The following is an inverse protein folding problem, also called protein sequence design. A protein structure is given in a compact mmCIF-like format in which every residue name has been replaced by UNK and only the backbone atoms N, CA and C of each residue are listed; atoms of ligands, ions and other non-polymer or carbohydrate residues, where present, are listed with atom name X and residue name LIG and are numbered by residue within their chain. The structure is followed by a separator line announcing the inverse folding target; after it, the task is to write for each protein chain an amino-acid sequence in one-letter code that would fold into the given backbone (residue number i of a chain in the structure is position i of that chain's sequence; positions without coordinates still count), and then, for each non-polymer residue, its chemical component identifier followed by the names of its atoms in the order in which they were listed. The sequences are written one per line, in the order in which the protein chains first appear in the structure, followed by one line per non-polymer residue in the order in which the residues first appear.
data_IF_613703562041
#
_entry.id   IF_613703562041
#
_cell.length_a   1.000
_cell.length_b   1.000
_cell.length_c   1.000
_cell.angle_alpha   90.00
_cell.angle_beta   90.00
_cell.angle_gamma   90.00
#
_symmetry.space_group_name_H-M   'P 1'
#
loop_
_entity.id
_entity.type
_entity.pdbx_description
1 polymer ?
#
# COMPACT_ATOMS: atom_id res chain seq x y z
N UNK A 1 13.87 2.48 -21.84
CA UNK A 1 12.88 1.71 -23.80
C UNK A 1 12.30 2.20 -24.28
N UNK A 2 11.11 2.92 -23.69
CA UNK A 2 10.28 3.96 -24.54
C UNK A 2 11.08 4.37 -25.75
N UNK A 3 11.72 5.64 -24.87
CA UNK A 3 12.77 6.87 -25.98
C UNK A 3 13.23 5.88 -27.21
N UNK A 4 13.88 4.93 -26.87
CA UNK A 4 14.79 4.03 -28.26
C UNK A 4 13.61 3.23 -28.75
N UNK A 5 12.70 2.91 -28.74
CA UNK A 5 11.73 2.01 -29.50
C UNK A 5 11.13 3.41 -30.61
N UNK A 6 10.79 4.74 -29.71
CA UNK A 6 9.75 5.84 -30.59
C UNK A 6 11.01 5.94 -31.71
N UNK A 7 12.36 6.47 -31.35
CA UNK A 7 13.21 6.78 -32.02
C UNK A 7 13.66 5.92 -33.20
N UNK A 8 13.78 4.47 -33.03
CA UNK A 8 14.10 3.09 -34.00
C UNK A 8 12.59 3.43 -35.29
N UNK A 9 11.03 3.15 -34.12
CA UNK A 9 10.20 3.04 -35.23
C UNK A 9 9.84 4.23 -36.19
N UNK A 10 10.74 5.23 -35.75
CA UNK A 10 10.79 6.78 -36.68
C UNK A 10 11.48 6.48 -37.61
N UNK A 11 12.62 5.27 -37.22
CA UNK A 11 13.03 5.61 -38.64
C UNK A 11 13.47 4.06 -39.36
N UNK A 12 12.49 2.94 -38.75
CA UNK A 12 11.87 1.82 -40.02
C UNK A 12 10.91 1.68 -40.54
N UNK A 13 9.67 2.61 -39.80
CA UNK A 13 8.34 2.83 -40.49
C UNK A 13 8.09 3.49 -41.92
N UNK A 14 9.32 4.79 -42.00
CA UNK A 14 8.98 5.42 -42.96
C UNK A 14 9.94 4.67 -44.20
N UNK A 15 10.53 3.63 -43.97
CA UNK A 15 11.73 3.20 -45.18
C UNK A 15 10.45 2.18 -45.55
N UNK A 16 9.91 1.69 -45.06
CA UNK A 16 8.44 0.25 -45.84
C UNK A 16 6.98 1.04 -46.41
N UNK A 17 7.05 2.39 -45.74
CA UNK A 17 6.52 3.52 -47.01
C UNK A 17 6.98 3.89 -47.88
N UNK A 18 8.54 3.94 -48.24
CA UNK A 18 8.77 4.55 -48.63
C UNK A 18 9.57 3.18 -49.83
N UNK A 19 9.42 2.04 -49.39
CA UNK A 19 9.38 0.96 -49.89
C UNK A 19 8.16 0.35 -50.80
N UNK A 20 7.06 0.47 -50.34
CA UNK A 20 5.76 0.38 -50.86
C UNK A 20 5.69 1.74 -52.01
N UNK A 21 5.96 2.46 -51.77
CA UNK A 21 5.41 3.74 -52.86
C UNK A 21 6.65 3.50 -53.95
N UNK A 22 7.34 3.05 -53.80
CA UNK A 22 8.84 2.53 -54.98
C UNK A 22 8.02 2.08 -56.26
N UNK A 23 6.66 1.42 -56.04
CA UNK A 23 6.24 0.80 -57.16
C UNK A 23 5.55 2.01 -57.98
N UNK A 24 5.40 3.00 -57.55
CA UNK A 24 4.76 4.33 -58.51
C UNK A 24 6.48 4.93 -59.10
N UNK A 25 5.94 5.32 -60.71
CA UNK A 25 7.20 6.20 -61.22
C UNK A 25 7.16 7.37 -60.40
N UNK A 26 8.83 7.80 -60.28
CA UNK A 26 9.20 8.70 -59.72
C UNK A 26 8.19 10.42 -60.33
N UNK A 27 7.98 10.21 -61.88
CA UNK A 27 7.39 11.41 -62.36
C UNK A 27 5.92 11.46 -62.46
N UNK A 28 5.19 10.51 -61.80
CA UNK A 28 3.70 10.82 -62.09
C UNK A 28 3.15 10.90 -60.70
N UNK A 29 2.12 12.17 -61.25
CA UNK A 29 1.36 12.67 -60.56
C UNK A 29 0.80 11.88 -59.43
N UNK A 30 0.08 10.58 -59.76
CA UNK A 30 -0.24 9.59 -58.46
C UNK A 30 0.56 9.25 -57.32
N UNK A 31 2.24 9.31 -57.78
CA UNK A 31 2.90 9.38 -56.73
C UNK A 31 3.00 10.46 -55.57
N UNK A 32 2.77 11.38 -56.12
CA UNK A 32 3.25 12.38 -55.16
C UNK A 32 1.89 12.45 -54.97
N UNK A 33 0.59 11.98 -54.92
CA UNK A 33 -0.64 12.30 -54.29
C UNK A 33 -0.78 10.93 -53.22
N UNK A 34 -0.20 10.30 -53.74
CA UNK A 34 0.31 8.74 -52.66
C UNK A 34 0.99 9.29 -51.57
N UNK A 35 2.11 9.76 -51.85
CA UNK A 35 3.12 10.53 -51.04
C UNK A 35 2.55 11.35 -49.72
N UNK A 36 1.88 12.42 -50.23
CA UNK A 36 1.32 12.92 -49.73
C UNK A 36 0.03 12.88 -48.43
N UNK A 37 -0.54 11.63 -49.41
CA UNK A 37 -1.41 10.88 -48.00
C UNK A 37 -0.91 10.04 -47.11
N UNK A 38 0.70 9.80 -47.63
CA UNK A 38 1.22 8.91 -46.50
C UNK A 38 1.99 9.37 -45.39
N UNK A 39 2.15 10.45 -45.57
CA UNK A 39 3.04 11.05 -44.53
C UNK A 39 2.17 11.88 -43.88
N UNK A 40 0.73 12.41 -44.38
CA UNK A 40 -0.43 12.89 -43.68
C UNK A 40 -1.16 12.10 -42.57
N UNK A 41 -1.27 10.51 -43.17
CA UNK A 41 -1.75 9.39 -42.33
C UNK A 41 -0.57 8.99 -41.33
N UNK A 42 0.95 9.32 -41.62
CA UNK A 42 1.69 8.45 -40.43
C UNK A 42 1.76 9.52 -39.62
N UNK A 43 1.84 10.81 -39.99
CA UNK A 43 1.88 12.04 -38.61
C UNK A 43 0.51 12.05 -38.43
N UNK A 44 -0.89 11.80 -38.70
CA UNK A 44 -1.94 12.23 -38.04
C UNK A 44 -2.44 10.74 -36.81
N UNK A 45 -2.08 9.44 -37.41
CA UNK A 45 -1.61 8.65 -36.43
C UNK A 45 -0.79 8.26 -35.23
N UNK A 46 0.06 8.96 -35.39
CA UNK A 46 1.41 9.24 -34.29
C UNK A 46 1.36 10.31 -33.42
N UNK A 47 0.52 11.52 -33.98
CA UNK A 47 0.14 12.28 -33.26
C UNK A 47 -0.94 12.27 -32.58
N UNK A 48 -2.05 11.12 -33.21
CA UNK A 48 -3.24 10.63 -32.13
C UNK A 48 -2.49 9.98 -31.36
N UNK A 49 -1.99 9.34 -31.05
CA UNK A 49 -1.44 8.36 -30.23
C UNK A 49 -0.97 9.25 -28.96
N UNK A 50 -0.09 10.04 -29.70
CA UNK A 50 0.54 10.94 -28.93
C UNK A 50 -0.20 11.79 -27.83
N UNK A 51 -1.59 12.19 -28.33
CA UNK A 51 -2.40 12.56 -27.70
C UNK A 51 -3.31 11.88 -26.36
N UNK A 52 -3.65 10.49 -27.13
CA UNK A 52 -4.81 9.26 -26.42
C UNK A 52 -3.61 8.49 -25.63
N UNK A 53 -2.86 8.48 -25.77
CA UNK A 53 -2.10 7.56 -24.59
C UNK A 53 -0.69 8.24 -23.61
N UNK A 54 -1.05 8.49 -22.42
CA UNK A 54 -0.11 9.02 -21.62
C UNK A 54 1.32 8.87 -21.68
N UNK A 55 1.25 7.06 -21.63
CA UNK A 55 2.62 5.97 -21.84
C UNK A 55 2.86 6.22 -23.12
N UNK A 56 2.48 6.47 -24.21
CA UNK A 56 2.83 6.03 -25.45
C UNK A 56 3.08 7.34 -26.39
N UNK A 57 2.97 8.44 -24.79
CA UNK A 57 2.84 9.92 -25.85
C UNK A 57 4.32 10.47 -26.56
N UNK A 58 4.96 10.07 -25.57
CA UNK A 58 6.55 9.96 -25.93
C UNK A 58 6.94 9.36 -26.97
N UNK A 59 6.50 8.27 -27.03
CA UNK A 59 6.83 7.24 -28.00
C UNK A 59 6.36 7.94 -29.17
N UNK A 60 5.33 8.45 -29.82
CA UNK A 60 4.29 8.66 -30.47
C UNK A 60 4.86 9.92 -31.11
N UNK A 61 5.46 10.86 -29.96
CA UNK A 61 5.98 12.31 -30.65
C UNK A 61 7.16 12.10 -30.99
N UNK A 62 8.41 10.75 -31.07
CA UNK A 62 9.78 10.73 -31.35
C UNK A 62 9.17 9.79 -32.65
N UNK A 63 8.48 8.59 -32.95
CA UNK A 63 8.03 7.91 -34.64
C UNK A 63 7.32 9.32 -35.21
N UNK A 64 6.87 10.17 -35.02
CA UNK A 64 6.25 11.09 -35.75
C UNK A 64 7.70 12.03 -36.42
N UNK A 65 8.68 12.61 -35.00
CA UNK A 65 9.57 13.85 -34.78
C UNK A 65 10.41 13.46 -35.80
N UNK A 66 11.21 11.64 -35.40
CA UNK A 66 11.96 11.45 -36.87
C UNK A 66 11.61 10.72 -37.87
N UNK A 67 10.76 10.16 -38.38
CA UNK A 67 9.91 9.50 -39.37
C UNK A 67 9.13 9.93 -40.43
N UNK A 68 9.35 11.83 -40.19
CA UNK A 68 9.11 13.26 -41.30
C UNK A 68 10.65 12.96 -42.34
N UNK A 69 11.55 12.87 -41.44
CA UNK A 69 12.67 13.14 -42.43
C UNK A 69 13.19 12.23 -43.19
N UNK A 70 12.97 10.94 -43.62
CA UNK A 70 13.22 10.07 -44.28
C UNK A 70 12.19 10.41 -45.50
N UNK A 71 10.50 10.18 -45.17
CA UNK A 71 9.56 10.67 -46.07
C UNK A 71 10.01 11.84 -46.59
N UNK A 72 10.32 13.26 -46.41
CA UNK A 72 10.85 14.05 -47.11
C UNK A 72 11.78 13.89 -48.23
N UNK A 73 12.52 12.84 -48.00
CA UNK A 73 13.40 12.41 -49.14
C UNK A 73 13.24 12.37 -50.56
N UNK A 74 13.58 13.67 -51.68
CA UNK A 74 13.16 13.38 -52.83
C UNK A 74 13.04 11.99 -53.37
N UNK A 75 12.24 11.93 -54.57
CA UNK A 75 12.73 10.71 -55.60
C UNK A 75 13.74 10.98 -56.01
N UNK A 76 15.01 10.46 -56.25
CA UNK A 76 16.10 10.42 -57.27
C UNK A 76 16.35 9.22 -57.87
N UNK A 77 16.28 9.08 -59.38
CA UNK A 77 16.53 7.72 -60.17
C UNK A 77 17.71 7.44 -60.03
N UNK A 78 18.74 8.00 -59.46
CA UNK A 78 19.94 7.66 -58.82
C UNK A 78 19.56 6.59 -57.82
N UNK A 79 18.91 6.42 -56.87
CA UNK A 79 18.83 5.18 -56.07
C UNK A 79 19.11 3.83 -56.30
N UNK A 80 18.58 3.65 -57.81
CA UNK A 80 19.61 2.53 -58.67
C UNK A 80 20.61 1.79 -57.88
N UNK A 81 21.49 2.61 -57.27
CA UNK A 81 23.06 2.07 -57.16
C UNK A 81 22.77 1.23 -55.33
N UNK A 82 22.77 0.00 -55.78
CA UNK A 82 22.57 -0.85 -54.65
C UNK A 82 23.68 -0.70 -53.59
N UNK A 83 24.81 0.20 -53.49
CA UNK A 83 25.48 0.75 -52.31
C UNK A 83 24.85 1.37 -51.19
N UNK A 84 24.25 2.42 -51.70
CA UNK A 84 23.69 2.82 -50.79
C UNK A 84 22.64 2.37 -50.08
N UNK A 85 22.32 1.59 -50.54
CA UNK A 85 20.76 0.84 -50.17
C UNK A 85 21.38 -0.05 -49.13
N UNK A 86 22.12 -0.70 -49.79
CA UNK A 86 22.80 -1.75 -48.98
C UNK A 86 23.89 -1.11 -47.62
N UNK A 87 23.84 0.19 -47.05
CA UNK A 87 24.82 0.83 -45.90
C UNK A 87 23.78 0.73 -45.49
N UNK A 88 22.42 1.66 -46.19
CA UNK A 88 21.20 2.03 -45.26
C UNK A 88 20.67 0.54 -44.58
N UNK A 89 20.24 -0.54 -45.28
CA UNK A 89 19.76 -1.44 -44.51
C UNK A 89 20.50 -2.24 -43.61
N UNK A 90 22.27 -2.41 -43.64
CA UNK A 90 22.77 -2.64 -42.43
C UNK A 90 22.76 -1.93 -41.45
N UNK A 91 22.29 -0.75 -41.57
CA UNK A 91 22.19 0.24 -40.71
C UNK A 91 21.14 0.16 -39.66
N UNK A 92 19.85 -0.26 -40.50
CA UNK A 92 18.44 -0.64 -39.83
C UNK A 92 18.65 -2.21 -39.35
N UNK A 93 19.10 -3.41 -40.12
CA UNK A 93 19.32 -4.31 -39.82
C UNK A 93 19.82 -4.46 -38.20
N UNK A 94 20.72 -3.74 -37.92
CA UNK A 94 21.22 -3.39 -36.54
C UNK A 94 20.93 -3.34 -35.24
N UNK A 95 19.77 -2.15 -35.98
CA UNK A 95 19.04 -1.47 -34.92
C UNK A 95 17.86 -2.13 -34.58
N UNK A 96 17.25 -2.62 -35.08
CA UNK A 96 16.04 -3.64 -35.79
C UNK A 96 16.64 -4.68 -34.75
N UNK A 97 18.15 -5.68 -34.86
CA UNK A 97 18.19 -6.47 -34.01
C UNK A 97 18.46 -6.31 -32.66
N UNK A 98 18.81 -5.07 -32.65
CA UNK A 98 19.25 -4.60 -30.74
C UNK A 98 17.72 -4.34 -30.27
N UNK A 99 16.74 -3.71 -30.72
CA UNK A 99 15.66 -3.73 -30.62
C UNK A 99 15.40 -5.33 -30.12
N UNK A 100 14.89 -6.30 -31.17
CA UNK A 100 14.78 -8.03 -30.84
C UNK A 100 14.86 -8.39 -29.69
N UNK A 101 16.70 -7.92 -29.77
CA UNK A 101 17.64 -8.59 -29.04
C UNK A 101 17.21 -7.81 -27.12
N UNK A 102 16.75 -6.88 -27.38
CA UNK A 102 16.51 -5.77 -26.17
C UNK A 102 14.85 -6.40 -25.63
N UNK A 103 13.92 -6.30 -26.26
CA UNK A 103 12.83 -6.88 -26.54
C UNK A 103 12.77 -8.37 -25.85
N UNK A 104 13.97 -9.11 -26.60
CA UNK A 104 14.18 -10.79 -25.47
C UNK A 104 14.58 -10.46 -25.04
N UNK A 105 15.37 -9.84 -24.04
CA UNK A 105 16.17 -10.07 -23.41
C UNK A 105 14.95 -9.03 -22.13
N UNK A 106 14.19 -8.36 -22.10
CA UNK A 106 13.03 -7.73 -21.43
C UNK A 106 11.85 -8.62 -21.07
N UNK A 107 11.12 -9.48 -22.19
CA UNK A 107 10.65 -10.35 -22.25
C UNK A 107 11.07 -11.75 -21.36
N UNK A 108 12.24 -12.11 -21.37
CA UNK A 108 13.31 -12.92 -20.45
C UNK A 108 13.17 -12.64 -18.65
N UNK A 109 13.64 -11.52 -19.13
CA UNK A 109 14.08 -10.65 -17.89
C UNK A 109 13.17 -10.15 -16.79
N UNK A 110 12.16 -9.40 -17.27
CA UNK A 110 10.82 -9.03 -16.79
C UNK A 110 10.06 -10.39 -16.66
N UNK A 111 10.65 -11.46 -15.91
CA UNK A 111 9.39 -12.44 -15.38
C UNK A 111 8.54 -12.34 -14.60
N UNK A 112 8.06 -11.65 -13.96
CA UNK A 112 7.21 -10.63 -13.29
C UNK A 112 6.30 -8.85 -13.97
N UNK A 113 4.88 -9.65 -14.37
CA UNK A 113 4.46 -8.78 -14.48
C UNK A 113 4.37 -7.25 -13.31
N UNK A 114 3.76 -6.70 -13.48
CA UNK A 114 3.80 -5.41 -13.03
C UNK A 114 2.68 -5.87 -11.66
N UNK A 115 1.19 -6.82 -12.60
CA UNK A 115 0.45 -7.92 -12.15
C UNK A 115 1.31 -8.31 -10.36
N UNK A 116 1.70 -8.79 -11.49
CA UNK A 116 2.76 -10.01 -9.90
C UNK A 116 3.55 -9.19 -9.05
N UNK A 117 4.14 -8.18 -9.34
CA UNK A 117 5.18 -7.56 -8.45
C UNK A 117 3.75 -6.79 -7.55
N UNK A 118 2.86 -6.37 -7.64
CA UNK A 118 1.62 -5.53 -6.79
C UNK A 118 1.01 -6.78 -6.24
N UNK A 119 0.57 -7.43 -6.44
CA UNK A 119 0.05 -9.35 -5.75
C UNK A 119 1.17 -9.50 -4.53
N UNK A 120 2.25 -9.49 -4.93
CA UNK A 120 3.39 -9.94 -4.32
C UNK A 120 3.93 -8.73 -3.18
N UNK A 121 4.02 -7.77 -3.28
CA UNK A 121 4.04 -6.35 -2.36
C UNK A 121 2.54 -6.63 -1.79
N UNK A 122 1.24 -6.64 -1.80
CA UNK A 122 0.42 -6.85 -0.80
C UNK A 122 0.28 -8.25 -0.13
N UNK A 123 1.29 -9.19 -0.71
CA UNK A 123 1.29 -10.65 -0.19
C UNK A 123 1.77 -10.27 1.10
N UNK A 124 3.00 -9.00 1.27
CA UNK A 124 4.10 -9.16 2.18
C UNK A 124 3.67 -8.36 3.05
N UNK A 125 2.23 -7.06 2.41
CA UNK A 125 1.90 -6.33 3.68
C UNK A 125 0.44 -7.08 4.20
N UNK A 126 -0.18 -7.83 4.28
CA UNK A 126 -0.89 -8.56 4.69
C UNK A 126 -0.47 -9.10 5.41
N UNK A 127 0.67 -10.05 5.49
CA UNK A 127 1.68 -10.80 6.23
C UNK A 127 2.25 -9.76 7.26
N UNK A 128 2.60 -8.62 6.84
CA UNK A 128 2.69 -7.30 7.97
C UNK A 128 2.05 -7.63 8.78
N UNK A 129 0.74 -7.04 8.57
CA UNK A 129 -0.70 -6.96 8.74
C UNK A 129 -0.86 -8.22 9.98
N UNK A 130 -0.72 -9.12 9.50
CA UNK A 130 -1.24 -10.57 10.46
C UNK A 130 -0.11 -11.06 11.14
N UNK A 131 0.97 -10.44 11.09
CA UNK A 131 2.41 -10.55 12.20
C UNK A 131 1.58 -9.00 13.38
N UNK A 132 1.73 -8.26 13.24
CA UNK A 132 1.44 -6.80 14.17
C UNK A 132 0.08 -7.12 15.39
N UNK A 133 -0.91 -7.44 14.05
CA UNK A 133 -2.26 -8.31 14.96
C UNK A 133 -1.32 -9.43 15.96
N UNK A 134 -0.45 -10.51 15.23
CA UNK A 134 -0.26 -11.57 16.02
C UNK A 134 0.43 -11.02 17.79
N UNK A 135 1.60 -10.22 16.95
CA UNK A 135 2.42 -9.57 18.09
C UNK A 135 1.51 -9.03 19.25
N UNK A 136 0.58 -8.34 19.33
CA UNK A 136 -0.41 -7.51 19.97
C UNK A 136 -1.43 -8.41 20.91
N UNK A 137 -1.43 -9.83 20.16
CA UNK A 137 -2.03 -10.99 21.11
C UNK A 137 -1.13 -11.43 21.93
N UNK A 138 0.34 -11.63 21.58
CA UNK A 138 1.28 -12.02 22.54
C UNK A 138 1.93 -10.90 23.38
N UNK A 139 1.15 -9.74 23.60
CA UNK A 139 1.56 -8.88 24.54
C UNK A 139 3.12 -8.36 23.94
N UNK A 140 3.64 -8.75 22.61
CA UNK A 140 5.19 -8.05 21.90
C UNK A 140 5.21 -6.57 21.54
N UNK A 141 5.11 -5.40 22.33
CA UNK A 141 5.45 -4.32 21.73
C UNK A 141 6.54 -4.20 20.69
N UNK A 142 7.78 -4.47 21.05
CA UNK A 142 9.16 -4.21 19.93
C UNK A 142 8.50 -5.58 18.53
N UNK A 143 7.87 -6.16 18.88
CA UNK A 143 7.25 -7.37 17.87
C UNK A 143 6.08 -6.50 16.62
N UNK A 144 5.10 -5.24 17.50
CA UNK A 144 4.05 -4.42 17.05
C UNK A 144 4.36 -3.57 16.36
N UNK A 145 5.95 -2.89 16.57
CA UNK A 145 6.30 -1.80 16.10
C UNK A 145 6.91 -2.06 14.88
N UNK A 146 8.24 -3.28 14.98
CA UNK A 146 8.30 -3.64 14.00
C UNK A 146 7.71 -4.30 12.75
N UNK A 147 6.63 -4.89 12.99
CA UNK A 147 5.56 -5.20 12.39
C UNK A 147 4.95 -3.97 11.18
N UNK A 148 4.84 -3.00 11.78
CA UNK A 148 3.95 -2.18 11.96
C UNK A 148 4.58 -0.63 10.75
N UNK A 149 5.74 -0.50 10.63
CA UNK A 149 7.01 -0.82 9.77
C UNK A 149 7.25 -0.82 9.17
N UNK A 150 7.25 -2.81 8.80
CA UNK A 150 7.44 -3.29 7.82
C UNK A 150 6.04 -2.88 7.03
N UNK A 151 4.82 -2.86 7.46
CA UNK A 151 3.71 -2.99 6.65
C UNK A 151 4.01 -1.26 6.20
N UNK A 152 3.89 -0.52 6.98
CA UNK A 152 3.96 1.40 6.37
C UNK A 152 5.29 0.66 5.04
N UNK A 153 6.43 0.32 5.51
CA UNK A 153 7.07 0.39 3.78
C UNK A 153 6.65 -0.42 2.49
N UNK A 154 6.05 -1.57 3.19
CA UNK A 154 5.11 -2.36 1.61
C UNK A 154 3.97 -1.62 1.21
N UNK A 155 3.27 -1.11 2.31
CA UNK A 155 2.32 0.04 1.64
C UNK A 155 2.69 1.10 0.81
N UNK A 156 3.13 2.09 0.88
CA UNK A 156 4.35 2.83 0.10
C UNK A 156 4.63 2.41 -1.16
N UNK A 157 5.58 1.35 -0.79
CA UNK A 157 5.80 -0.20 -2.34
C UNK A 157 4.91 -0.37 -3.22
N UNK A 158 3.73 -1.05 -2.69
CA UNK A 158 1.97 -1.30 -3.36
C UNK A 158 1.54 0.00 -3.99
N UNK A 159 1.23 1.55 -3.09
CA UNK A 159 0.92 2.32 -3.47
C UNK A 159 1.47 2.74 -5.18
N UNK A 160 3.11 2.80 -4.88
CA UNK A 160 4.04 3.22 -5.97
C UNK A 160 3.27 2.23 -7.16
N UNK A 161 2.75 1.51 -7.19
CA UNK A 161 2.34 0.37 -8.19
C UNK A 161 1.07 0.92 -9.10
N UNK A 162 0.57 1.40 -8.61
CA UNK A 162 -1.20 2.06 -8.41
C UNK A 162 -1.06 2.20 -10.29
N UNK A 163 -0.03 3.28 -10.79
CA UNK A 163 -0.31 3.62 -11.61
C UNK A 163 0.28 2.66 -12.57
N UNK A 164 0.86 1.76 -12.69
CA UNK A 164 1.83 0.88 -13.72
C UNK A 164 0.43 -0.63 -13.70
N UNK A 165 -0.43 -0.77 -12.23
CA UNK A 165 -1.51 -1.57 -12.91
C UNK A 165 -1.92 -1.49 -12.92
N UNK A 166 -2.47 -0.25 -13.82
CA UNK A 166 -4.12 0.23 -15.01
C UNK A 166 -3.90 -0.84 -15.85
N UNK A 167 -5.62 -1.07 -15.94
CA UNK A 167 -5.61 -2.06 -17.16
C UNK A 167 -5.80 -0.70 -18.37
N UNK A 168 -5.92 0.39 -18.54
CA UNK A 168 -6.24 1.31 -19.42
C UNK A 168 -4.92 1.21 -20.04
N UNK A 169 -3.41 1.62 -19.32
CA UNK A 169 -2.44 1.35 -19.85
C UNK A 169 -2.17 0.75 -20.55
N UNK A 170 -2.49 -0.51 -20.76
CA UNK A 170 -1.80 -1.67 -21.37
C UNK A 170 -2.04 -1.28 -22.75
N UNK A 171 -1.07 -2.09 -24.11
CA UNK A 171 -1.21 -1.58 -25.00
C UNK A 171 -1.98 -2.70 -25.88
N UNK A 172 -2.32 -4.22 -25.22
CA UNK A 172 -2.90 -4.98 -26.33
C UNK A 172 -3.51 -5.55 -24.56
N UNK A 173 -4.82 -5.68 -24.97
CA UNK A 173 -5.63 -6.94 -24.06
C UNK A 173 -4.54 -8.45 -23.88
N UNK A 174 -4.32 -8.93 -23.26
CA UNK A 174 -3.57 -10.17 -23.71
C UNK A 174 -4.27 -11.50 -23.50
N UNK A 175 -4.38 -12.59 -22.94
CA UNK A 175 -5.26 -13.57 -22.60
C UNK A 175 -5.70 -13.47 -21.13
N UNK A 176 -5.20 -12.50 -20.44
CA UNK A 176 -5.07 -12.07 -19.46
C UNK A 176 -6.28 -11.32 -18.60
N UNK A 177 -6.87 -11.75 -17.71
CA UNK A 177 -8.63 -10.78 -17.08
C UNK A 177 -7.83 -9.72 -16.82
N UNK A 178 -8.44 -8.43 -17.10
CA UNK A 178 -7.93 -7.24 -16.70
C UNK A 178 -7.60 -6.89 -15.07
N UNK A 179 -6.57 -6.35 -14.53
CA UNK A 179 -6.37 -6.19 -13.32
C UNK A 179 -7.10 -5.53 -12.24
N UNK A 180 -8.06 -5.89 -11.26
CA UNK A 180 -8.35 -5.68 -10.71
C UNK A 180 -8.34 -4.54 -9.66
N UNK A 181 -8.58 -3.16 -10.41
CA UNK A 181 -8.02 -1.68 -9.58
C UNK A 181 -8.45 -1.51 -8.52
N UNK A 182 -9.68 -1.49 -9.14
CA UNK A 182 -10.66 -0.68 -7.88
C UNK A 182 -10.57 -1.69 -6.48
N UNK A 183 -10.34 -2.87 -6.22
CA UNK A 183 -10.43 -3.60 -5.51
C UNK A 183 -8.92 -3.38 -4.71
N UNK A 184 -7.69 -3.30 -5.51
CA UNK A 184 -6.30 -3.18 -5.29
C UNK A 184 -6.10 -1.56 -4.45
N UNK A 185 -6.95 -0.82 -4.69
CA UNK A 185 -6.63 0.86 -4.39
C UNK A 185 -7.72 0.75 -3.09
N UNK A 186 -8.98 -0.04 -3.27
CA UNK A 186 -9.84 -0.39 -1.66
C UNK A 186 -8.75 -0.83 -0.75
N UNK A 187 -8.30 -1.82 -1.40
CA UNK A 187 -7.38 -3.09 -0.38
C UNK A 187 -6.38 -1.91 0.75
N UNK A 188 -5.41 -1.24 -0.39
CA UNK A 188 -4.51 -0.55 0.20
C UNK A 188 -4.90 1.01 0.90
N UNK A 189 -5.67 1.61 0.97
CA UNK A 189 -6.77 2.65 2.06
C UNK A 189 -7.29 1.94 2.96
N UNK A 190 -7.78 0.44 2.86
CA UNK A 190 -8.52 0.03 4.58
C UNK A 190 -6.51 -0.26 5.41
N UNK A 191 -5.93 -0.86 4.67
CA UNK A 191 -4.28 -0.67 5.37
C UNK A 191 -3.86 -0.08 5.68
N UNK A 192 -4.22 1.29 5.17
CA UNK A 192 -3.69 2.48 5.47
C UNK A 192 -4.37 2.79 6.67
N UNK A 193 -5.32 2.69 6.95
CA UNK A 193 -6.78 2.70 7.91
C UNK A 193 -5.72 2.04 9.12
N UNK A 194 -5.52 0.14 8.96
CA UNK A 194 -5.22 -0.58 9.84
C UNK A 194 -4.31 -0.22 10.57
N UNK A 195 -3.03 0.32 9.64
CA UNK A 195 -1.48 0.99 9.83
C UNK A 195 -1.88 1.96 10.97
N UNK A 196 -2.96 3.09 10.68
CA UNK A 196 -3.27 4.13 11.26
C UNK A 196 -3.56 3.58 12.96
N UNK A 197 -4.53 2.60 13.26
CA UNK A 197 -4.56 2.07 14.48
C UNK A 197 -3.99 1.14 15.11
N UNK A 198 -2.78 0.58 14.48
CA UNK A 198 -1.60 0.16 14.79
C UNK A 198 -0.61 1.29 15.50
N UNK A 199 -0.45 2.16 14.82
CA UNK A 199 0.06 3.58 15.28
C UNK A 199 -0.27 3.99 16.65
N UNK A 200 -2.10 3.81 16.90
CA UNK A 200 -2.33 4.85 17.80
C UNK A 200 -2.75 3.64 18.96
N UNK A 201 -2.83 2.30 18.91
CA UNK A 201 -1.90 1.83 19.47
C UNK A 201 -1.19 1.87 20.33
N UNK A 202 0.09 1.24 19.10
CA UNK A 202 1.68 1.69 20.06
C UNK A 202 1.80 2.69 20.61
N UNK A 203 1.37 3.64 20.36
CA UNK A 203 1.01 5.36 20.90
C UNK A 203 0.27 4.59 22.62
N UNK A 204 -0.65 4.15 22.69
CA UNK A 204 -1.44 4.27 23.94
C UNK A 204 -0.90 3.00 24.82
N UNK A 205 -0.11 1.65 24.23
CA UNK A 205 0.28 1.40 25.16
C UNK A 205 2.18 1.45 25.45
N UNK A 206 3.01 2.27 24.76
CA UNK A 206 4.22 2.67 24.56
C UNK A 206 4.42 3.49 26.09
N UNK A 207 5.12 3.09 27.27
CA UNK A 207 4.87 4.05 28.21
C UNK A 207 5.22 5.65 28.12
N UNK A 208 4.44 6.43 28.79
CA UNK A 208 4.51 7.80 28.63
C UNK A 208 5.90 8.18 29.48
N UNK A 209 7.20 8.28 28.82
CA UNK A 209 7.99 9.51 29.47
C UNK A 209 7.52 10.82 29.19
N UNK A 210 7.76 11.59 30.51
CA UNK A 210 7.32 12.71 30.17
C UNK A 210 8.46 13.41 29.85
N UNK A 211 8.21 14.19 28.46
CA UNK A 211 9.29 14.80 28.29
C UNK A 211 9.63 15.86 28.42
N UNK A 212 10.79 15.22 29.43
CA UNK A 212 11.97 16.80 29.81
C UNK A 212 12.06 18.14 29.82
N UNK A 213 11.84 18.19 28.61
CA UNK A 213 11.91 19.20 27.76
C UNK A 213 10.68 20.19 28.28
N UNK A 214 9.93 19.46 28.06
CA UNK A 214 8.43 20.46 28.31
C UNK A 214 8.41 21.15 29.96
N UNK A 215 8.81 19.63 30.58
CA UNK A 215 8.96 20.04 31.89
C UNK A 215 9.67 21.68 32.65
N UNK A 216 10.66 21.28 31.72
CA UNK A 216 12.15 21.91 31.92
C UNK A 216 11.50 23.49 31.52
N UNK A 217 10.67 23.73 30.21
CA UNK A 217 10.47 25.25 29.74
C UNK A 217 8.88 25.59 31.15
N UNK A 218 8.51 24.70 31.47
CA UNK A 218 6.94 25.04 32.76
C UNK A 218 8.06 25.53 33.78
N UNK A 219 8.58 24.78 34.46
CA UNK A 219 9.87 25.33 35.27
C UNK A 219 10.39 26.68 35.28
N UNK A 220 11.20 26.71 33.91
CA UNK A 220 11.86 28.15 33.70
C UNK A 220 10.86 29.07 33.23
N UNK A 221 9.41 28.74 33.01
CA UNK A 221 8.28 30.11 33.24
C UNK A 221 7.86 30.49 34.47
N UNK A 222 7.75 29.51 35.36
CA UNK A 222 7.49 29.71 36.71
C UNK A 222 8.29 30.65 37.31
N UNK A 223 9.84 30.29 36.60
CA UNK A 223 11.09 31.02 37.21
C UNK A 223 10.81 32.24 36.96
N UNK A 224 10.76 33.02 35.86
CA UNK A 224 10.55 34.12 34.79
C UNK A 224 9.92 35.07 35.38
N UNK A 225 8.59 34.51 35.60
CA UNK A 225 7.50 34.94 36.32
C UNK A 225 7.44 35.71 37.66
N UNK A 226 8.55 35.63 38.36
CA UNK A 226 9.11 36.60 39.26
C UNK A 226 8.18 35.93 40.20
N UNK A 227 7.11 35.14 40.81
CA UNK A 227 6.67 35.02 41.51
C UNK A 227 7.34 34.14 43.00
N UNK A 228 8.18 34.92 43.80
CA UNK A 228 8.58 34.66 45.13
C UNK A 228 7.52 34.14 45.64
N UNK A 229 7.72 32.04 45.31
CA UNK A 229 6.98 31.74 46.07
C UNK A 229 7.79 31.92 47.83
N UNK A 230 6.90 32.50 48.49
CA UNK A 230 7.53 32.70 49.96
C UNK A 230 7.21 30.96 50.73
N UNK A 231 8.82 30.53 51.45
CA UNK A 231 8.19 29.09 51.34
C UNK A 231 7.42 28.98 52.83
N UNK A 232 6.10 28.23 52.10
CA UNK A 232 5.16 28.05 53.05
C UNK A 232 5.58 27.17 54.47
N UNK A 233 5.50 28.04 55.73
CA UNK A 233 5.55 27.02 56.49
C UNK A 233 4.73 26.11 57.04
N UNK A 234 5.33 24.63 56.60
CA UNK A 234 4.88 23.59 57.75
C UNK A 234 3.68 22.80 57.67
N UNK A 235 3.35 22.72 57.00
CA UNK A 235 2.18 21.26 57.64
C UNK A 235 3.12 20.34 57.93
N UNK A 236 3.41 20.21 59.07
CA UNK A 236 3.76 19.41 60.03
C UNK A 236 2.66 18.37 60.34
N UNK A 237 2.13 17.94 59.36
CA UNK A 237 0.91 16.73 59.71
C UNK A 237 1.32 15.59 58.90
N UNK A 238 2.74 14.94 59.54
CA UNK A 238 3.10 13.61 59.01
C UNK A 238 2.65 12.76 60.35
N UNK A 239 1.13 12.08 59.62
CA UNK A 239 0.09 11.79 60.05
C UNK A 239 0.62 10.07 60.05
N UNK A 240 1.22 9.44 61.10
CA UNK A 240 1.42 8.05 60.93
C UNK A 240 0.06 6.83 60.35
N UNK A 241 -0.01 6.85 59.21
CA UNK A 241 -0.95 5.96 58.61
C UNK A 241 -0.40 5.18 58.52
N UNK A 242 -0.58 4.21 59.34
CA UNK A 242 -0.13 2.73 59.15
C UNK A 242 -0.70 1.99 57.95
N UNK A 243 0.53 1.51 57.09
CA UNK A 243 0.03 1.27 55.78
C UNK A 243 -0.97 0.06 56.18
N UNK A 244 -2.26 0.12 55.62
CA UNK A 244 -3.17 -0.97 55.97
C UNK A 244 -3.24 -2.39 54.74
N UNK A 245 -3.15 -3.28 55.48
CA UNK A 245 -2.80 -5.04 54.63
C UNK A 245 -2.87 -4.78 53.26
N UNK A 246 -3.56 -4.11 52.81
CA UNK A 246 -4.51 -3.86 50.82
C UNK A 246 -3.25 -2.81 50.62
N UNK A 247 -2.66 -2.01 50.75
CA UNK A 247 -1.69 -1.61 50.06
C UNK A 247 -0.74 -2.68 48.90
N UNK A 248 -0.27 -3.38 49.38
CA UNK A 248 0.78 -4.31 48.97
C UNK A 248 0.60 -4.75 47.55
N UNK A 249 -1.15 -4.28 47.21
CA UNK A 249 -1.60 -4.88 46.05
C UNK A 249 -1.59 -4.13 45.11
N UNK A 250 -1.64 -2.83 45.60
CA UNK A 250 -1.42 -1.64 44.45
C UNK A 250 -0.34 -0.96 44.41
N UNK A 251 0.79 -0.76 45.11
CA UNK A 251 2.09 -0.46 44.94
C UNK A 251 2.54 -1.57 43.32
N UNK A 252 2.45 -2.81 43.11
CA UNK A 252 2.48 -3.77 42.23
C UNK A 252 1.63 -3.08 40.94
N UNK A 253 0.01 -2.54 41.16
CA UNK A 253 -0.47 -1.86 39.70
C UNK A 253 0.39 -0.96 39.64
N UNK A 254 1.26 0.45 40.73
CA UNK A 254 1.60 1.57 39.14
C UNK A 254 3.31 0.83 39.10
N UNK A 255 3.59 -0.08 39.44
CA UNK A 255 4.38 -0.57 37.93
C UNK A 255 3.88 -0.74 36.75
N UNK A 256 2.78 -1.08 36.23
CA UNK A 256 2.13 -1.39 34.86
C UNK A 256 3.10 -0.67 34.03
N UNK A 257 4.02 -0.74 33.45
CA UNK A 257 4.76 -0.43 32.81
C UNK A 257 3.69 -0.72 31.29
N UNK A 258 3.98 -0.07 29.92
CA UNK A 258 2.81 -0.29 28.82
C UNK A 258 2.28 -2.22 28.42
N UNK A 259 3.58 -2.86 28.88
CA UNK A 259 3.19 -4.34 28.73
C UNK A 259 1.76 -4.90 30.06
N UNK A 260 1.28 -4.42 30.63
CA UNK A 260 0.27 -3.98 31.33
C UNK A 260 -1.04 -3.86 30.97
N UNK A 261 -0.86 -3.29 29.84
CA UNK A 261 -2.29 -2.74 29.03
C UNK A 261 -3.04 -3.81 27.90
N UNK A 262 -1.44 -4.10 27.57
CA UNK A 262 -1.31 -5.29 26.62
C UNK A 262 -1.94 -6.60 27.25
N UNK A 263 -0.91 -7.24 28.32
CA UNK A 263 -1.53 -7.81 29.54
C UNK A 263 -3.27 -7.69 29.77
N UNK A 264 -3.68 -6.96 29.48
CA UNK A 264 -5.36 -6.94 30.06
C UNK A 264 -6.15 -6.96 29.04
N UNK A 265 -5.66 -6.28 27.86
CA UNK A 265 -6.40 -6.29 26.56
C UNK A 265 -6.56 -7.94 26.24
N UNK A 266 -4.99 -8.85 26.27
CA UNK A 266 -5.10 -10.23 25.98
C UNK A 266 -5.25 -11.19 26.80
N UNK A 267 -5.42 -10.77 28.24
CA UNK A 267 -5.51 -11.29 29.31
C UNK A 267 -5.95 -12.71 29.12
N UNK A 268 -6.15 -13.83 30.32
CA UNK A 268 -6.52 -15.11 29.92
C UNK A 268 -8.10 -14.99 30.06
N UNK A 269 -9.06 -13.95 30.30
CA UNK A 269 -10.47 -13.67 30.05
C UNK A 269 -10.85 -13.65 28.67
N UNK A 270 -9.47 -12.97 27.97
CA UNK A 270 -9.74 -13.13 26.41
C UNK A 270 -9.71 -14.52 25.68
N UNK A 271 -10.36 -15.36 26.02
CA UNK A 271 -10.11 -16.57 26.37
C UNK A 271 -9.20 -16.85 25.04
N UNK A 272 -8.03 -17.75 24.72
CA UNK A 272 -7.23 -18.08 24.17
C UNK A 272 -8.06 -19.09 22.75
N UNK A 273 -9.26 -19.32 22.52
CA UNK A 273 -9.86 -19.68 21.52
C UNK A 273 -10.25 -18.92 20.36
N UNK A 274 -10.37 -17.06 21.16
CA UNK A 274 -10.51 -15.95 20.47
C UNK A 274 -9.57 -15.53 19.49
N UNK A 275 -8.72 -15.39 19.89
CA UNK A 275 -7.34 -15.35 19.81
C UNK A 275 -7.21 -15.93 18.94
N UNK A 276 -7.24 -17.35 18.90
CA UNK A 276 -6.89 -18.43 17.85
C UNK A 276 -7.68 -18.42 16.49
N UNK A 277 -9.28 -17.59 16.84
CA UNK A 277 -9.87 -18.17 15.92
C UNK A 277 -10.08 -16.66 15.25
N UNK A 278 -9.78 -14.79 15.47
CA UNK A 278 -9.16 -14.43 14.84
C UNK A 278 -8.25 -14.13 13.93
N UNK A 279 -6.83 -14.53 14.73
CA UNK A 279 -5.54 -14.81 13.95
C UNK A 279 -5.81 -16.05 12.71
N UNK A 280 -7.14 -16.59 13.04
CA UNK A 280 -7.57 -17.74 11.56
C UNK A 280 -8.08 -17.16 10.57
N UNK A 281 -8.77 -16.22 11.05
CA UNK A 281 -9.26 -15.25 10.05
C UNK A 281 -8.95 -14.36 9.19
N UNK A 282 -8.15 -13.73 10.24
CA UNK A 282 -7.22 -12.70 9.21
C UNK A 282 -6.05 -13.62 8.09
N UNK A 283 -5.76 -14.27 9.00
CA UNK A 283 -4.97 -15.29 7.81
C UNK A 283 -5.79 -15.45 6.32
N UNK A 284 -6.87 -16.27 6.64
CA UNK A 284 -7.72 -16.51 6.01
C UNK A 284 -8.16 -15.57 4.73
N UNK A 285 -8.73 -14.37 5.70
CA UNK A 285 -8.90 -12.80 5.04
C UNK A 285 -8.04 -12.63 4.08
N UNK A 286 -6.08 -12.86 4.68
CA UNK A 286 -4.87 -12.57 3.80
C UNK A 286 -5.20 -13.13 2.81
N UNK A 287 -4.82 -14.47 2.84
CA UNK A 287 -4.63 -15.41 1.66
C UNK A 287 -5.55 -15.50 0.68
N UNK A 288 -7.15 -15.25 0.89
CA UNK A 288 -8.07 -15.00 -0.09
C UNK A 288 -8.05 -14.10 -1.22
N UNK A 289 -7.63 -12.58 -0.24
CA UNK A 289 -7.73 -11.65 -1.18
C UNK A 289 -6.52 -11.63 -1.95
N UNK A 290 -5.47 -12.70 -2.06
CA UNK A 290 -4.18 -12.62 -2.96
C UNK A 290 -4.49 -13.76 -3.77
N UNK A 291 -5.22 -14.48 -3.28
CA UNK A 291 -5.85 -15.55 -4.45
C UNK A 291 -6.77 -14.60 -5.58
N UNK A 292 -7.33 -13.80 -5.03
CA UNK A 292 -8.36 -13.06 -5.82
C UNK A 292 -7.62 -11.97 -6.53
N UNK A 293 -6.39 -11.23 -6.42
CA UNK A 293 -5.76 -10.27 -6.90
C UNK A 293 -4.93 -10.90 -7.57
N UNK A 294 -4.48 -12.16 -7.64
CA UNK A 294 -3.58 -13.25 -8.50
C UNK A 294 -4.45 -13.76 -9.54
N UNK A 295 -5.51 -13.71 -9.67
CA UNK A 295 -6.45 -14.50 -10.50
C UNK A 295 -6.58 -14.41 -11.68
N UNK A 296 -5.92 -15.06 -12.73
CA UNK A 296 -5.76 -14.18 -14.40
C UNK A 296 -6.74 -14.63 -15.30
N UNK A 297 -7.60 -15.44 -14.95
CA UNK A 297 -8.81 -15.78 -15.72
C UNK A 297 -9.92 -15.42 -15.42
N UNK A 298 -11.07 -16.07 -16.29
CA UNK A 298 -12.71 -15.22 -15.85
C UNK A 298 -13.03 -16.39 -15.14
N UNK A 299 -12.60 -17.55 -14.99
CA UNK A 299 -13.13 -19.00 -14.81
C UNK A 299 -13.50 -18.37 -12.45
N UNK A 300 -14.49 -19.30 -12.12
CA UNK A 300 -14.49 -19.45 -10.28
C UNK A 300 -13.08 -19.46 -9.97
N UNK A 301 -12.83 -18.87 -9.06
CA UNK A 301 -12.04 -18.83 -8.40
C UNK A 301 -11.98 -20.12 -7.35
N UNK A 302 -11.13 -21.37 -7.44
CA UNK A 302 -11.83 -22.69 -6.64
C UNK A 302 -10.73 -22.56 -5.86
N UNK A 303 -9.77 -21.51 -5.35
CA UNK A 303 -9.29 -21.78 -4.22
C UNK A 303 -9.65 -21.57 -2.58
N UNK A 304 -9.47 -23.06 -1.99
CA UNK A 304 -9.73 -23.13 -0.76
C UNK A 304 -9.64 -21.93 0.32
N UNK A 305 -8.82 -21.12 0.30
CA UNK A 305 -9.32 -19.77 1.07
C UNK A 305 -10.51 -18.86 0.87
N UNK A 306 -10.53 -18.67 -0.63
CA UNK A 306 -11.64 -18.17 -1.03
C UNK A 306 -13.27 -18.96 -0.70
N UNK A 307 -13.10 -20.07 -0.66
CA UNK A 307 -14.39 -21.00 -0.39
C UNK A 307 -14.50 -20.48 1.85
N UNK A 308 -13.11 -20.35 1.93
CA UNK A 308 -13.25 -20.59 3.01
C UNK A 308 -14.13 -19.71 3.72
N UNK A 309 -13.63 -17.97 2.92
CA UNK A 309 -14.05 -16.61 3.32
C UNK A 309 -15.50 -16.93 3.38
N UNK A 310 -16.61 -17.72 2.51
CA UNK A 310 -17.66 -17.52 2.68
C UNK A 310 -18.21 -18.06 3.94
N UNK A 311 -17.38 -19.01 4.51
CA UNK A 311 -17.91 -19.77 5.63
C UNK A 311 -17.66 -19.14 6.76
N UNK A 312 -16.66 -18.69 6.95
CA UNK A 312 -16.28 -17.29 8.30
C UNK A 312 -17.36 -16.21 7.82
N UNK A 313 -18.53 -16.81 8.80
CA UNK A 313 -19.56 -16.06 9.37
C UNK A 313 -19.21 -14.60 10.16
N UNK A 314 -19.34 -13.75 8.86
CA UNK A 314 -18.98 -12.54 8.94
C UNK A 314 -20.09 -11.68 10.62
N UNK A 315 -20.91 -12.10 10.79
CA UNK A 315 -21.88 -11.93 11.89
C UNK A 315 -21.43 -12.23 13.19
N UNK A 316 -20.87 -13.60 13.40
CA UNK A 316 -19.74 -13.87 14.67
C UNK A 316 -18.59 -12.98 15.14
N UNK A 317 -18.13 -12.65 13.68
CA UNK A 317 -16.37 -11.26 13.97
C UNK A 317 -17.73 -10.06 14.68
N UNK A 318 -18.65 -9.73 14.49
CA UNK A 318 -18.68 -7.96 14.97
C UNK A 318 -19.36 -8.55 16.12
N UNK A 319 -20.23 -9.51 16.21
CA UNK A 319 -20.92 -9.71 17.46
C UNK A 319 -19.76 -10.61 19.08
N UNK A 320 -19.09 -11.10 18.32
CA UNK A 320 -17.98 -11.61 19.39
C UNK A 320 -17.33 -10.09 19.83
N UNK A 321 -16.75 -9.61 19.24
CA UNK A 321 -15.74 -8.64 19.03
C UNK A 321 -16.80 -7.57 19.98
N UNK A 322 -17.97 -7.23 19.47
CA UNK A 322 -18.79 -5.99 20.24
C UNK A 322 -18.85 -6.70 22.19
N UNK A 323 -19.62 -8.14 22.01
CA UNK A 323 -20.19 -8.23 23.23
C UNK A 323 -18.82 -8.54 24.23
N UNK A 324 -17.59 -8.62 23.00
CA UNK A 324 -16.11 -9.49 24.50
C UNK A 324 -15.30 -7.94 24.29
N UNK A 325 -15.70 -7.16 24.04
CA UNK A 325 -14.80 -5.82 24.14
C UNK A 325 -16.05 -4.84 25.70
N UNK A 326 -17.18 -4.91 25.22
CA UNK A 326 -17.84 -4.22 26.23
C UNK A 326 -17.92 -4.76 27.31
N UNK A 327 -18.01 -6.42 27.70
CA UNK A 327 -17.83 -7.08 28.72
C UNK A 327 -16.63 -6.84 29.52
N UNK A 328 -15.12 -6.87 28.54
CA UNK A 328 -13.73 -6.57 29.20
C UNK A 328 -13.79 -4.87 29.52
N UNK A 329 -14.93 -3.93 28.94
CA UNK A 329 -14.56 -2.11 29.63
C UNK A 329 -15.25 -2.71 30.69
N UNK A 330 -16.42 -3.01 30.64
CA UNK A 330 -17.36 -3.05 31.91
C UNK A 330 -16.50 -3.52 33.00
N UNK A 331 -16.11 -4.88 33.26
CA UNK A 331 -15.66 -5.63 34.50
C UNK A 331 -14.22 -4.85 34.79
N UNK A 332 -13.48 -4.38 33.80
CA UNK A 332 -12.38 -3.48 33.91
C UNK A 332 -12.64 -2.00 34.20
N UNK A 333 -13.18 -1.38 34.16
CA UNK A 333 -13.88 -0.19 34.80
C UNK A 333 -14.68 -0.26 36.00
N UNK A 334 -15.56 -1.31 36.38
CA UNK A 334 -16.12 -1.15 37.52
C UNK A 334 -14.99 -1.31 38.82
N UNK A 335 -13.57 -2.40 38.18
CA UNK A 335 -12.32 -2.53 39.72
C UNK A 335 -11.25 -1.43 39.17
N UNK A 336 -11.62 -0.50 38.30
CA UNK A 336 -11.32 1.12 37.98
C UNK A 336 -11.35 2.14 39.01
N UNK A 337 -12.74 1.81 38.95
CA UNK A 337 -13.65 3.29 39.68
C UNK A 337 -13.62 2.61 41.26
N UNK A 338 -13.21 1.16 41.56
CA UNK A 338 -13.19 1.35 42.73
C UNK A 338 -11.87 1.82 42.99
N UNK A 339 -10.88 1.39 42.61
CA UNK A 339 -9.45 2.03 42.74
C UNK A 339 -9.63 3.29 42.59
N UNK A 340 -9.69 4.29 42.24
CA UNK A 340 -9.25 5.76 41.62
C UNK A 340 -10.03 6.41 42.64
N UNK A 341 -11.49 5.67 43.45
CA UNK A 341 -12.39 6.36 44.47
C UNK A 341 -11.65 6.66 45.97
N UNK A 342 -10.09 6.00 46.09
CA UNK A 342 -9.56 6.21 46.80
C UNK A 342 -8.45 7.15 46.75
N UNK A 343 -7.73 7.59 45.57
CA UNK A 343 -6.97 8.46 44.92
C UNK A 343 -7.00 9.98 44.45
N UNK A 344 -6.70 11.13 45.65
CA UNK A 344 -7.71 12.22 44.99
C UNK A 344 -6.11 13.11 44.66
N UNK A 345 -5.69 12.78 44.22
CA UNK A 345 -4.37 13.46 43.56
C UNK A 345 -4.51 13.81 41.70
N UNK A 346 -4.53 15.00 41.44
CA UNK A 346 -4.65 15.02 40.32
C UNK A 346 -3.59 14.56 39.04
N UNK A 347 -3.51 13.77 38.61
CA UNK A 347 -2.91 13.38 37.62
C UNK A 347 -2.61 13.58 36.03
N UNK A 348 -1.75 14.22 35.22
CA UNK A 348 -1.59 14.61 33.83
C UNK A 348 -2.54 13.52 33.66
N UNK A 349 -3.85 14.54 32.33
CA UNK A 349 -4.36 13.06 31.67
C UNK A 349 -3.72 12.29 30.86
N UNK A 350 -2.40 12.40 30.57
CA UNK A 350 -1.52 11.46 29.74
C UNK A 350 -1.24 10.21 30.44
N UNK A 351 -1.04 10.62 31.86
CA UNK A 351 -0.80 8.88 32.52
C UNK A 351 -2.25 8.60 33.10
N UNK A 352 -3.04 8.70 32.82
CA UNK A 352 -4.14 7.76 33.20
C UNK A 352 -4.38 6.91 32.32
N UNK A 353 -4.14 5.66 32.95
CA UNK A 353 -4.33 4.23 32.55
C UNK A 353 -5.66 4.48 31.64
N UNK A 354 -6.73 4.74 32.91
CA UNK A 354 -8.16 4.32 31.92
C UNK A 354 -8.32 4.95 30.51
N UNK A 355 -7.87 5.73 30.36
CA UNK A 355 -8.03 6.86 28.76
C UNK A 355 -7.04 5.98 27.99
N UNK A 356 -5.78 5.76 28.63
CA UNK A 356 -4.69 5.28 27.52
C UNK A 356 -5.37 3.20 27.18
N UNK A 357 -6.16 3.03 27.87
CA UNK A 357 -6.43 1.78 27.58
C UNK A 357 -7.79 1.74 26.86
N UNK A 358 -8.75 2.80 26.77
CA UNK A 358 -9.94 2.81 25.94
C UNK A 358 -9.31 2.95 25.08
N UNK A 359 -8.40 3.97 24.37
CA UNK A 359 -7.57 4.45 23.26
C UNK A 359 -6.93 3.52 22.35
N UNK A 360 -6.34 1.93 23.03
CA UNK A 360 -6.08 0.84 22.98
C UNK A 360 -6.99 0.11 22.53
N UNK A 361 -8.45 -0.29 23.30
CA UNK A 361 -9.23 -0.79 22.85
C UNK A 361 -9.89 -0.43 21.55
N UNK A 362 -10.80 0.87 21.53
CA UNK A 362 -11.10 1.40 20.58
C UNK A 362 -9.91 1.06 19.01
N UNK A 363 -8.62 1.66 18.92
CA UNK A 363 -7.83 0.98 18.33
C UNK A 363 -8.09 -0.55 17.87
N UNK A 364 -8.14 -1.11 18.61
CA UNK A 364 -8.05 -2.57 18.42
C UNK A 364 -9.45 -2.89 17.65
N UNK A 365 -10.66 -2.80 17.84
CA UNK A 365 -11.61 -2.53 17.92
C UNK A 365 -12.01 -1.95 16.38
N UNK A 366 -11.51 -0.65 15.96
CA UNK A 366 -11.05 -0.32 14.73
C UNK A 366 -10.38 -1.20 13.71
N UNK A 367 -9.47 -1.70 14.03
CA UNK A 367 -8.64 -2.59 13.40
C UNK A 367 -9.27 -3.63 13.28
N UNK A 368 -10.12 -4.35 13.68
CA UNK A 368 -10.75 -5.58 13.74
C UNK A 368 -11.79 -5.03 12.66
N UNK A 369 -12.43 -3.91 12.53
CA UNK A 369 -13.76 -3.54 11.79
C UNK A 369 -13.19 -3.23 10.54
N UNK A 370 -11.74 -2.80 10.24
CA UNK A 370 -10.83 -3.30 9.24
C UNK A 370 -10.79 -4.06 8.14
N UNK A 371 -10.79 -5.19 8.81
CA UNK A 371 -10.45 -6.79 8.33
C UNK A 371 -11.76 -6.88 8.06
N UNK A 372 -13.21 -7.18 8.26
CA UNK A 372 -14.05 -7.16 8.45
C UNK A 372 -14.35 -6.29 7.01
N UNK A 373 -14.34 -5.33 6.63
CA UNK A 373 -14.43 -4.43 6.08
C UNK A 373 -13.62 -5.08 4.47
N UNK A 374 -12.45 -5.04 4.26
CA UNK A 374 -11.53 -5.88 3.83
C UNK A 374 -12.62 -7.35 3.00
N UNK A 375 -12.89 -8.25 4.30
CA UNK A 375 -13.64 -9.13 3.70
C UNK A 375 -14.93 -9.10 3.03
N UNK A 376 -15.54 -8.65 3.31
CA UNK A 376 -16.64 -7.68 2.32
C UNK A 376 -16.24 -7.22 1.19
N UNK A 377 -15.36 -6.61 0.86
CA UNK A 377 -14.92 -6.36 -0.33
C UNK A 377 -14.23 -7.40 -1.24
N UNK A 378 -13.42 -8.69 -0.43
CA UNK A 378 -13.05 -9.61 -1.52
C UNK A 378 -14.51 -10.41 -1.59
N UNK A 379 -15.28 -10.50 -0.89
CA UNK A 379 -16.82 -11.44 -0.97
C UNK A 379 -17.57 -10.95 -2.03
N UNK A 380 -17.19 -9.35 -2.30
CA UNK A 380 -18.10 -8.57 -2.97
C UNK A 380 -17.52 -8.81 -4.91
N UNK A 381 -15.86 -9.04 -4.58
CA UNK A 381 -15.10 -8.92 -5.70
C UNK A 381 -15.59 -10.74 -6.48
N UNK A 382 -15.60 -11.84 -5.61
CA UNK A 382 -15.55 -12.96 -6.18
C UNK A 382 -17.15 -13.24 -6.84
N UNK A 383 -17.80 -12.49 -6.70
CA UNK A 383 -19.34 -12.80 -7.50
C UNK A 383 -19.03 -12.25 -9.19
N UNK A 384 -18.19 -11.00 -9.37
CA UNK A 384 -17.74 -11.02 -10.77
C UNK A 384 -16.12 -11.37 -11.34
#
# INVERSE_FOLDING_TARGET
VQRLLGVTLGKVLPILILAALSHLECNSAARTVAHFFAIWIYIVVFMFMYFTSPQWSLVGCFIAAFGVYPLLVPCSKTMGNDDVFKTRYSEIGQVTLAIVVQMVIDAILLRHTPRDVAVHQTAKLGEALALATKSIFESDLPGVQAAAEEARRRLVMAEGLLVEVDPKLRVMEGLDSPFKLDLYTSVLGIAGHMLTDLNLLIVAVKDWTPNESVRRTDLQEMSDQGLDLQPSPARRLSRQISPGPNLSRLSSLHTLSGKGILDVLCGPSFAESHQKEIMASVDTIVHALLAILAHKTEEPILEPSVIALEHIRMARLEEVNLHLLDSARSAFFDDLNQSLSASDEQCELTNNFGARLNVAMRALMSLLQNFSELHQRCLKEKIF
#
